data_IF_543618981246
#
_entry.id   IF_543618981246
#
_cell.length_a   1.000
_cell.length_b   1.000
_cell.length_c   1.000
_cell.angle_alpha   90.00
_cell.angle_beta   90.00
_cell.angle_gamma   90.00
#
_symmetry.space_group_name_H-M   'P 1'
#
loop_
_entity.id
_entity.type
_entity.pdbx_description
1 polymer ?
#
# COMPACT_ATOMS: atom_id res chain seq x y z
N UNK A 1 10.01 -18.70 -22.45
CA UNK A 1 9.43 -18.34 -21.37
C UNK A 1 8.97 -17.34 -20.97
N UNK A 2 7.94 -17.15 -20.80
CA UNK A 2 6.68 -16.20 -20.75
C UNK A 2 7.31 -15.33 -19.11
N UNK A 3 8.43 -14.09 -18.97
CA UNK A 3 8.11 -13.19 -17.81
C UNK A 3 6.79 -13.15 -17.18
N UNK A 4 6.49 -13.46 -16.14
CA UNK A 4 5.25 -13.27 -15.30
C UNK A 4 4.92 -11.20 -16.07
N UNK A 5 3.64 -10.79 -16.55
CA UNK A 5 3.26 -10.60 -16.39
C UNK A 5 3.46 -9.46 -15.00
N UNK A 6 3.26 -8.43 -14.61
CA UNK A 6 3.01 -8.12 -12.89
C UNK A 6 1.79 -7.79 -13.01
N UNK A 7 1.20 -8.86 -12.88
CA UNK A 7 -0.51 -8.39 -12.67
C UNK A 7 -0.39 -7.60 -11.31
N UNK A 8 -1.06 -6.50 -11.57
CA UNK A 8 -1.28 -4.88 -10.84
C UNK A 8 -2.05 -6.18 -9.35
N UNK A 9 -2.07 -5.88 -8.43
CA UNK A 9 -2.26 -6.73 -7.44
C UNK A 9 -3.36 -5.93 -7.03
N UNK A 10 -4.61 -6.87 -6.50
CA UNK A 10 -5.72 -6.12 -6.29
C UNK A 10 -5.66 -5.18 -5.10
N UNK A 11 -4.70 -5.24 -3.92
CA UNK A 11 -3.92 -4.39 -3.24
C UNK A 11 -3.49 -2.93 -4.06
N UNK A 12 -3.02 -3.20 -4.84
CA UNK A 12 -2.32 -1.64 -5.50
C UNK A 12 -3.50 -0.90 -6.56
N UNK A 13 -4.35 -2.12 -6.92
CA UNK A 13 -5.49 -1.58 -7.74
C UNK A 13 -6.58 -0.98 -6.78
N UNK A 14 -6.76 -1.57 -5.17
CA UNK A 14 -7.73 -0.87 -4.67
C UNK A 14 -6.98 0.60 -4.34
N UNK A 15 -5.83 0.46 -3.82
CA UNK A 15 -5.08 1.74 -3.28
C UNK A 15 -5.40 2.85 -4.50
N UNK A 16 -5.26 2.50 -5.83
CA UNK A 16 -5.19 3.83 -6.50
C UNK A 16 -6.98 3.77 -6.82
N UNK A 17 -7.81 3.17 -6.76
CA UNK A 17 -9.06 3.04 -6.69
C UNK A 17 -9.66 4.16 -5.73
N UNK A 18 -9.04 3.78 -4.14
CA UNK A 18 -9.19 4.92 -3.12
C UNK A 18 -8.53 6.12 -3.31
N UNK A 19 -7.91 6.39 -4.18
CA UNK A 19 -6.82 7.58 -4.26
C UNK A 19 -5.87 7.94 -3.71
N UNK A 20 -5.58 6.58 -3.08
CA UNK A 20 -4.63 6.94 -1.72
C UNK A 20 -2.93 6.81 -2.73
N UNK A 21 -2.24 7.76 -2.51
CA UNK A 21 -0.47 7.79 -2.69
C UNK A 21 0.44 7.98 -2.02
N UNK A 22 1.56 7.89 -2.36
CA UNK A 22 2.68 7.61 -1.46
C UNK A 22 3.04 6.62 -0.39
N UNK A 23 3.15 5.94 -0.44
CA UNK A 23 2.89 4.94 -0.17
C UNK A 23 3.95 4.06 -0.39
N UNK A 24 4.35 2.74 0.60
CA UNK A 24 5.61 1.62 0.12
C UNK A 24 4.98 0.47 0.70
N UNK A 25 5.13 -0.74 0.44
CA UNK A 25 5.33 -1.84 1.09
C UNK A 25 6.12 -2.69 0.82
N UNK A 26 6.29 -3.40 2.46
CA UNK A 26 7.52 -4.01 2.64
C UNK A 26 7.56 -5.07 2.37
N UNK A 27 8.19 -5.75 1.77
CA UNK A 27 7.71 -7.34 1.47
C UNK A 27 6.86 -7.34 0.36
N UNK A 28 6.29 -8.80 0.86
CA UNK A 28 4.80 -9.25 -0.02
C UNK A 28 3.52 -8.09 0.21
N UNK A 29 2.06 -8.21 -0.99
CA UNK A 29 1.02 -7.74 -0.65
C UNK A 29 0.47 -8.08 0.82
N UNK A 30 -0.26 -7.45 1.88
CA UNK A 30 -0.61 -7.93 3.11
C UNK A 30 -1.98 -8.79 2.27
N UNK A 31 -2.49 -9.85 3.02
CA UNK A 31 -3.60 -10.27 2.79
C UNK A 31 -4.46 -10.12 4.12
N UNK A 32 -3.70 -10.08 5.06
CA UNK A 32 -4.82 -9.70 6.55
C UNK A 32 -4.01 -8.24 6.91
N UNK A 33 -4.82 -7.92 8.25
CA UNK A 33 -4.61 -6.40 8.89
C UNK A 33 -3.57 -6.46 9.66
N UNK A 34 -3.04 -7.77 10.40
CA UNK A 34 -1.81 -7.74 10.90
C UNK A 34 -0.80 -7.56 10.07
N UNK A 35 -0.41 -8.06 8.82
CA UNK A 35 0.11 -7.66 7.74
C UNK A 35 0.31 -6.12 7.24
N UNK A 36 -0.94 -6.19 6.82
CA UNK A 36 -1.38 -4.51 6.49
C UNK A 36 -0.26 -3.71 6.86
N UNK A 37 -0.95 -3.52 8.87
CA UNK A 37 0.14 -2.79 10.04
C UNK A 37 1.38 -3.25 10.04
N UNK A 38 2.05 -4.03 9.78
CA UNK A 38 3.37 -4.26 10.03
C UNK A 38 4.40 -3.96 8.57
N UNK A 39 3.09 -3.75 7.22
CA UNK A 39 4.13 -3.90 5.97
C UNK A 39 3.71 -2.71 5.02
N UNK A 40 2.73 -1.88 5.66
CA UNK A 40 2.64 -0.38 5.08
C UNK A 40 2.87 0.48 5.54
N UNK A 41 3.74 1.24 4.95
CA UNK A 41 4.69 2.75 4.99
C UNK A 41 4.27 3.59 4.52
N UNK A 42 3.42 4.82 4.93
CA UNK A 42 3.35 6.01 4.32
C UNK A 42 4.11 6.84 4.06
N UNK A 43 4.63 7.48 3.41
CA UNK A 43 5.62 8.32 2.56
C UNK A 43 5.14 9.90 3.21
N UNK A 44 5.79 10.34 4.38
CA UNK A 44 5.42 11.53 4.85
C UNK A 44 6.01 12.39 4.80
N UNK A 45 7.24 12.74 4.40
CA UNK A 45 8.52 13.41 3.47
C UNK A 45 9.32 13.08 2.44
N UNK A 46 9.65 13.63 1.45
CA UNK A 46 10.65 13.26 0.81
C UNK A 46 11.87 14.31 0.75
N UNK A 47 12.82 13.99 1.10
CA UNK A 47 13.84 15.17 1.52
C UNK A 47 14.40 15.56 0.15
N UNK A 48 15.85 16.89 -0.05
CA UNK A 48 16.08 17.15 -1.02
C UNK A 48 17.18 16.59 -1.77
N UNK A 49 17.04 15.23 -0.94
CA UNK A 49 17.85 14.23 -1.74
C UNK A 49 17.11 12.76 -2.22
N UNK A 50 15.76 13.38 -2.42
CA UNK A 50 14.60 12.37 -2.82
C UNK A 50 15.18 11.04 -1.50
N UNK A 51 15.03 11.17 -0.65
CA UNK A 51 14.85 10.03 0.30
C UNK A 51 13.88 9.96 0.75
N UNK A 52 12.71 9.19 0.47
CA UNK A 52 11.73 9.29 1.02
C UNK A 52 11.58 8.41 2.51
N UNK A 53 11.53 9.54 2.99
CA UNK A 53 10.70 9.13 4.67
C UNK A 53 9.71 8.33 5.11
N UNK A 54 9.38 7.44 5.67
CA UNK A 54 7.89 6.46 5.91
C UNK A 54 8.14 6.36 7.27
N UNK A 55 6.54 6.61 7.38
CA UNK A 55 5.90 5.99 8.87
C UNK A 55 4.96 4.75 8.85
N UNK A 56 4.80 4.35 9.73
CA UNK A 56 4.19 2.87 9.97
C UNK A 56 3.26 2.69 10.84
N UNK A 57 3.04 4.33 11.14
CA UNK A 57 1.84 4.40 11.83
C UNK A 57 0.40 4.99 11.22
N UNK A 58 -0.61 4.08 12.02
CA UNK A 58 -2.05 3.55 11.23
C UNK A 58 -2.43 5.12 11.13
N UNK A 59 -2.23 6.07 12.09
CA UNK A 59 -3.09 7.29 12.03
C UNK A 59 -2.61 8.03 10.36
N UNK A 60 -1.42 7.91 10.44
CA UNK A 60 -0.95 8.44 8.85
C UNK A 60 -1.61 7.54 7.66
N UNK A 61 -1.89 6.80 7.75
CA UNK A 61 -1.90 6.01 6.80
C UNK A 61 -3.38 6.52 5.60
N UNK A 62 -4.49 7.44 5.74
CA UNK A 62 -5.30 7.90 5.36
C UNK A 62 -6.28 7.00 4.79
N UNK A 63 -5.82 5.02 5.39
CA UNK A 63 -6.46 4.29 4.59
C UNK A 63 -6.58 3.50 5.88
N UNK A 64 -8.09 2.58 5.98
CA UNK A 64 -7.87 1.39 6.83
C UNK A 64 -7.97 0.69 6.00
N UNK A 65 -7.61 -1.03 6.58
CA UNK A 65 -7.41 -1.62 6.07
C UNK A 65 -9.06 -2.71 5.58
N UNK A 66 -10.07 -2.31 6.37
CA UNK A 66 -11.48 -2.62 6.16
C UNK A 66 -12.10 -1.83 4.38
N UNK A 67 -11.50 -0.73 4.37
CA UNK A 67 -11.47 -0.11 3.26
C UNK A 67 -11.03 -0.22 1.63
N UNK A 68 -9.58 -0.85 2.07
CA UNK A 68 -8.78 -1.57 1.36
C UNK A 68 -9.70 -3.01 0.91
N UNK A 69 -9.74 -4.18 1.75
CA UNK A 69 -10.60 -4.66 1.40
C UNK A 69 -11.73 -4.56 1.00
N UNK A 70 -12.93 -4.20 1.20
CA UNK A 70 -14.13 -3.45 0.34
C UNK A 70 -13.65 -3.21 -0.92
N UNK A 71 -12.91 -2.62 -1.42
CA UNK A 71 -12.81 -2.45 -2.65
C UNK A 71 -11.56 -3.59 -3.18
N UNK A 72 -10.71 -4.36 -2.64
CA UNK A 72 -10.42 -5.52 -2.96
C UNK A 72 -11.26 -6.73 -3.53
N UNK A 73 -12.91 -6.93 -2.60
CA UNK A 73 -13.44 -7.52 -3.04
C UNK A 73 -14.30 -7.27 -3.92
N UNK A 74 -14.39 -6.11 -5.04
CA UNK A 74 -15.10 -5.14 -5.98
C UNK A 74 -14.52 -5.39 -6.95
N UNK A 75 -13.44 -6.35 -6.96
CA UNK A 75 -12.20 -6.40 -8.14
C UNK A 75 -12.10 -7.83 -8.77
#
# INVERSE_FOLDING_TARGET
MSEPKPEISKFSQAMKNLKISGWTIHGDNPETEEEFLARFHKVVSVDADNNATTSNDPSKFGVTWTQIKVEMDKL
#
